data_IF_462966868270
#
_entry.id   IF_462966868270
#
_cell.length_a   1.000
_cell.length_b   1.000
_cell.length_c   1.000
_cell.angle_alpha   90.00
_cell.angle_beta   90.00
_cell.angle_gamma   90.00
#
_symmetry.space_group_name_H-M   'P 1'
#
loop_
_entity.id
_entity.type
_entity.pdbx_description
1 polymer ?
#
# COMPACT_ATOMS: atom_id res chain seq x y z
N UNK A 1 26.29 -17.20 -21.04
CA UNK A 1 25.55 -17.51 -20.16
C UNK A 1 25.06 -16.34 -19.63
N UNK A 2 23.87 -15.94 -19.05
CA UNK A 2 23.17 -14.51 -19.15
C UNK A 2 23.97 -14.72 -17.26
N UNK A 3 24.12 -13.42 -17.04
CA UNK A 3 23.61 -13.51 -15.52
C UNK A 3 23.58 -11.57 -15.95
N UNK A 4 22.35 -11.02 -15.87
CA UNK A 4 21.77 -9.80 -15.52
C UNK A 4 22.82 -9.28 -14.23
N UNK A 5 23.31 -8.05 -14.36
CA UNK A 5 24.05 -7.49 -13.78
C UNK A 5 23.17 -5.76 -14.02
N UNK A 6 22.00 -6.00 -12.88
CA UNK A 6 21.38 -4.86 -12.60
C UNK A 6 22.32 -3.54 -11.52
N UNK A 7 22.39 -2.68 -12.68
CA UNK A 7 23.43 -1.33 -12.19
C UNK A 7 22.65 -0.63 -10.79
N UNK A 8 23.16 -0.02 -10.05
CA UNK A 8 22.51 0.25 -8.90
C UNK A 8 22.22 1.96 -9.06
N UNK A 9 22.26 2.75 -9.79
CA UNK A 9 22.20 3.91 -9.83
C UNK A 9 21.69 4.55 -11.00
N UNK A 10 20.83 4.95 -11.37
CA UNK A 10 20.04 5.93 -11.81
C UNK A 10 18.43 5.57 -12.89
N UNK A 11 17.72 6.32 -11.46
CA UNK A 11 15.85 6.45 -12.07
C UNK A 11 15.28 6.06 -11.14
N UNK A 12 14.49 7.03 -10.37
CA UNK A 12 12.95 6.58 -9.70
C UNK A 12 12.98 6.06 -8.55
N UNK A 13 13.62 6.36 -7.13
CA UNK A 13 13.08 6.26 -5.75
C UNK A 13 11.97 5.81 -5.71
N UNK A 14 10.79 5.76 -6.59
CA UNK A 14 9.28 5.75 -6.27
C UNK A 14 8.96 4.35 -6.86
N UNK A 15 9.50 3.63 -7.61
CA UNK A 15 9.60 2.31 -8.46
C UNK A 15 10.05 1.53 -7.74
N UNK A 16 11.09 1.43 -7.09
CA UNK A 16 11.76 0.53 -6.70
C UNK A 16 11.15 0.29 -5.18
N UNK A 17 10.13 1.39 -4.43
CA UNK A 17 9.69 1.16 -2.89
C UNK A 17 8.42 0.19 -3.43
N UNK A 18 7.83 0.48 -4.36
CA UNK A 18 6.46 -0.28 -4.67
C UNK A 18 6.83 -1.71 -5.26
N UNK A 19 8.23 -2.16 -5.79
CA UNK A 19 8.51 -3.65 -6.52
C UNK A 19 8.68 -4.08 -5.23
N UNK A 20 9.34 -3.55 -4.12
CA UNK A 20 10.42 -4.61 -2.77
C UNK A 20 8.27 -4.45 -1.98
N UNK A 21 7.34 -3.60 -2.09
CA UNK A 21 6.04 -3.47 -1.79
C UNK A 21 5.38 -5.13 -2.05
N UNK A 22 5.57 -4.90 -3.41
CA UNK A 22 4.81 -6.09 -4.11
C UNK A 22 5.37 -7.20 -3.85
N UNK A 23 6.55 -7.27 -3.60
CA UNK A 23 7.07 -8.87 -3.63
C UNK A 23 7.20 -9.10 -1.98
N UNK A 24 6.33 -8.28 -1.16
CA UNK A 24 6.62 -8.63 0.17
C UNK A 24 4.78 -8.75 0.50
N UNK A 25 3.78 -8.05 -0.14
CA UNK A 25 2.56 -8.08 0.42
C UNK A 25 1.86 -8.13 -0.81
N UNK A 26 0.79 -9.50 -0.84
CA UNK A 26 0.10 -10.36 -1.49
C UNK A 26 -1.62 -9.66 -1.83
N UNK A 27 -2.27 -9.56 -2.69
CA UNK A 27 -3.83 -9.82 -2.45
C UNK A 27 -4.38 -10.72 -1.68
N UNK A 28 -5.16 -10.36 -0.68
CA UNK A 28 -5.50 -10.97 0.34
C UNK A 28 -4.79 -10.94 1.96
N UNK A 29 -3.64 -9.94 1.79
CA UNK A 29 -2.68 -10.44 3.11
C UNK A 29 -3.53 -9.07 4.14
N UNK A 30 -2.79 -9.23 5.09
CA UNK A 30 -3.77 -8.59 6.28
C UNK A 30 -2.74 -7.65 7.17
N UNK A 31 -2.86 -6.39 7.28
CA UNK A 31 -1.76 -5.68 7.79
C UNK A 31 -2.12 -3.95 7.89
N UNK A 32 -1.25 -3.50 8.99
CA UNK A 32 -1.39 -2.39 9.86
C UNK A 32 -1.49 -1.01 9.11
N UNK A 33 -2.43 -0.46 8.92
CA UNK A 33 -2.79 0.74 8.04
C UNK A 33 -2.77 1.73 9.06
N UNK A 34 -2.13 2.98 9.01
CA UNK A 34 -2.27 4.11 9.55
C UNK A 34 -3.27 5.09 9.05
N UNK A 35 -4.58 5.54 9.47
CA UNK A 35 -5.13 6.62 8.92
C UNK A 35 -4.43 7.96 9.13
N UNK A 36 -4.56 8.11 7.61
CA UNK A 36 -3.45 9.82 7.53
C UNK A 36 -4.66 10.36 7.31
N UNK A 37 -5.88 10.74 6.92
CA UNK A 37 -7.35 11.10 6.66
C UNK A 37 -7.84 10.05 6.39
N UNK A 38 -9.36 10.42 7.57
CA UNK A 38 -10.43 9.97 7.03
C UNK A 38 -11.78 10.23 6.29
N UNK A 39 -12.17 9.59 5.88
CA UNK A 39 -13.42 10.08 4.48
C UNK A 39 -15.11 9.42 5.23
N UNK A 40 -16.18 10.28 4.25
CA UNK A 40 -17.36 9.54 4.66
C UNK A 40 -17.61 8.33 4.26
N UNK A 41 -16.91 7.34 3.34
CA UNK A 41 -16.75 6.16 2.69
C UNK A 41 -15.76 5.23 3.35
N UNK A 42 -15.03 5.60 4.03
CA UNK A 42 -13.65 4.91 4.40
C UNK A 42 -12.41 6.00 4.97
N UNK A 43 -11.16 5.76 4.69
CA UNK A 43 -9.88 6.23 4.96
C UNK A 43 -9.34 6.26 4.39
N UNK A 44 -8.28 7.52 3.99
CA UNK A 44 -6.86 7.17 3.64
C UNK A 44 -5.77 7.03 4.22
N UNK A 45 -5.38 5.59 4.14
CA UNK A 45 -4.32 4.85 5.21
C UNK A 45 -2.84 5.11 4.43
N UNK A 46 -2.20 4.59 5.33
CA UNK A 46 -0.60 4.67 4.41
C UNK A 46 -0.34 3.21 5.43
N UNK A 47 0.98 2.54 3.97
CA UNK A 47 1.06 1.16 4.72
C UNK A 47 2.89 1.27 3.77
N UNK A 48 3.54 1.19 5.10
CA UNK A 48 5.08 0.89 4.58
C UNK A 48 5.11 2.52 3.76
N UNK A 49 4.90 3.46 3.38
CA UNK A 49 5.03 4.55 2.79
C UNK A 49 4.46 4.88 1.26
N UNK A 50 3.44 3.86 0.98
CA UNK A 50 2.40 3.39 0.50
C UNK A 50 0.84 3.96 0.37
N UNK A 51 0.50 5.03 -0.39
CA UNK A 51 -0.68 5.16 0.14
C UNK A 51 -1.90 4.17 -0.65
N UNK A 52 -2.82 4.10 0.69
CA UNK A 52 -4.10 2.97 0.23
C UNK A 52 -5.15 3.76 0.96
N UNK A 53 -6.09 3.52 -0.26
CA UNK A 53 -7.91 3.82 0.32
C UNK A 53 -8.32 2.29 0.96
N UNK A 54 -8.74 2.51 2.11
CA UNK A 54 -9.99 1.64 3.19
C UNK A 54 -10.59 1.76 2.85
N UNK A 55 -11.97 1.39 2.20
CA UNK A 55 -13.04 1.24 2.09
C UNK A 55 -14.26 0.58 3.12
N UNK A 56 -15.20 0.63 3.49
CA UNK A 56 -15.72 0.12 3.93
C UNK A 56 -15.72 0.17 5.89
N UNK A 57 -15.23 1.63 5.94
CA UNK A 57 -14.95 1.54 7.77
C UNK A 57 -14.59 2.56 7.76
N UNK A 58 -15.99 3.05 8.05
CA UNK A 58 -16.29 4.77 8.64
C UNK A 58 -15.93 4.79 9.82
N UNK A 59 -16.08 5.71 10.28
CA UNK A 59 -15.83 6.56 11.67
C UNK A 59 -13.98 6.39 12.00
N UNK A 60 -13.25 6.15 11.16
CA UNK A 60 -11.86 6.08 11.91
C UNK A 60 -11.53 7.31 12.16
N UNK A 61 -10.91 7.69 13.19
CA UNK A 61 -10.02 8.29 13.67
C UNK A 61 -8.36 8.98 12.78
N UNK A 62 -7.75 10.36 12.26
CA UNK A 62 -6.76 10.31 11.50
C UNK A 62 -5.72 10.05 12.94
N UNK A 63 -4.23 8.97 12.29
CA UNK A 63 -3.79 9.08 13.10
C UNK A 63 -3.94 7.59 14.05
N UNK A 64 -5.73 6.85 13.90
CA UNK A 64 -4.97 5.57 13.89
C UNK A 64 -4.54 4.39 13.20
N UNK A 65 -4.29 3.54 13.96
CA UNK A 65 -3.86 1.91 12.93
C UNK A 65 -4.63 1.17 12.92
N UNK A 66 -4.99 0.61 11.97
CA UNK A 66 -6.54 -0.28 11.48
C UNK A 66 -5.88 -1.43 11.01
N UNK A 67 -6.51 -2.52 11.66
CA UNK A 67 -6.13 -3.98 10.38
C UNK A 67 -6.62 -3.66 9.48
N UNK A 68 -5.93 -4.06 8.04
CA UNK A 68 -7.03 -3.81 6.89
C UNK A 68 -6.29 -4.61 6.03
N UNK A 69 -7.03 -5.27 5.33
CA UNK A 69 -6.39 -6.54 4.18
C UNK A 69 -6.36 -6.01 2.73
N UNK A 70 -5.36 -5.97 2.24
CA UNK A 70 -4.79 -5.92 1.00
C UNK A 70 -6.09 -6.62 -0.32
N UNK A 71 -7.10 -5.89 -0.48
CA UNK A 71 -8.10 -6.25 -1.37
C UNK A 71 -7.23 -6.30 -2.87
N UNK A 72 -7.11 -5.02 -3.17
CA UNK A 72 -6.14 -5.40 -4.73
C UNK A 72 -5.28 -3.76 -4.55
N UNK A 73 -3.94 -4.45 -5.44
CA UNK A 73 -2.97 -3.26 -5.64
C UNK A 73 -3.13 -3.30 -6.97
N UNK A 74 -2.79 -2.21 -7.36
CA UNK A 74 -2.83 -1.33 -8.42
C UNK A 74 -1.46 -0.74 -8.87
N UNK A 75 -0.56 -1.07 -10.53
CA UNK A 75 0.80 -1.29 -10.48
C UNK A 75 0.88 -0.42 -11.26
N UNK A 76 0.04 0.55 -11.99
CA UNK A 76 0.26 1.44 -13.02
C UNK A 76 0.07 2.57 -12.39
N UNK A 77 -0.85 2.67 -10.64
CA UNK A 77 -0.95 3.81 -10.28
C UNK A 77 -0.28 4.04 -8.95
N UNK A 78 0.49 2.79 -8.49
CA UNK A 78 0.97 2.90 -7.24
C UNK A 78 0.56 2.74 -6.05
N UNK A 79 -1.18 2.33 -6.08
CA UNK A 79 -1.53 2.33 -4.92
C UNK A 79 -2.28 1.09 -4.38
N UNK A 80 -3.06 1.12 -3.34
CA UNK A 80 -3.35 -0.32 -2.41
C UNK A 80 -5.19 0.44 -2.19
N UNK A 81 -5.62 -1.13 -2.47
CA UNK A 81 -6.96 -1.01 -2.24
C UNK A 81 -7.43 -1.88 -0.99
N UNK A 82 -7.83 -1.26 -0.23
CA UNK A 82 -7.88 -1.89 1.41
C UNK A 82 -9.45 -2.36 1.79
N UNK A 83 -9.58 -3.12 2.85
CA UNK A 83 -10.61 -3.59 3.40
C UNK A 83 -10.76 -3.55 4.76
N UNK A 84 -11.34 -3.55 5.50
CA UNK A 84 -11.41 -4.37 7.39
C UNK A 84 -11.25 -5.84 7.27
N UNK A 85 -10.57 -6.19 7.92
CA UNK A 85 -10.20 -7.41 7.94
C UNK A 85 -11.45 -8.05 8.73
#
# INVERSE_FOLDING_TARGET
>A
MANHTPDPATTGASAAGWAAFQARHRQGDVMAATVTRPLPFGALVEVDGVPGLLTGFPGVRAGGTVTARLQALDPTRHRISLTPA
#
